data_IF_735900588896
#
_entry.id   IF_735900588896
#
_cell.length_a   1.000
_cell.length_b   1.000
_cell.length_c   1.000
_cell.angle_alpha   90.00
_cell.angle_beta   90.00
_cell.angle_gamma   90.00
#
_symmetry.space_group_name_H-M   'P 1'
#
loop_
_entity.id
_entity.type
_entity.pdbx_description
1 polymer ?
#
# COMPACT_ATOMS: atom_id res chain seq x y z
N UNK A 1 18.22 -13.53 8.49
CA UNK A 1 17.71 -12.96 7.38
C UNK A 1 17.67 -13.51 6.16
N UNK A 2 16.62 -13.13 4.85
CA UNK A 2 16.31 -13.81 4.04
C UNK A 2 17.12 -13.01 3.01
N UNK A 3 18.18 -14.09 2.22
CA UNK A 3 18.74 -13.77 1.46
C UNK A 3 18.28 -13.93 0.17
N UNK A 4 17.92 -12.46 -0.92
CA UNK A 4 17.35 -12.76 -1.75
C UNK A 4 17.70 -13.03 -2.65
N UNK A 5 17.03 -14.06 -3.98
CA UNK A 5 17.77 -14.99 -4.62
C UNK A 5 18.20 -14.00 -5.77
N UNK A 6 19.00 -14.00 -6.89
CA UNK A 6 19.11 -13.09 -8.19
C UNK A 6 17.68 -12.67 -8.97
N UNK A 7 16.77 -13.43 -8.89
CA UNK A 7 15.51 -12.99 -9.51
C UNK A 7 14.37 -12.27 -9.05
N UNK A 8 15.14 -12.19 -7.62
CA UNK A 8 14.15 -11.32 -6.81
C UNK A 8 14.76 -9.30 -6.20
N UNK A 9 16.29 -9.88 -7.06
CA UNK A 9 16.98 -8.76 -7.34
C UNK A 9 16.88 -8.04 -8.91
N UNK A 10 16.49 -8.95 -9.37
CA UNK A 10 15.78 -8.58 -11.08
C UNK A 10 14.56 -8.03 -10.52
N UNK A 11 13.58 -8.25 -9.73
CA UNK A 11 12.45 -7.91 -10.26
C UNK A 11 12.30 -6.49 -9.75
N UNK A 12 12.87 -6.31 -8.35
CA UNK A 12 12.79 -5.39 -7.18
C UNK A 12 13.60 -4.10 -8.40
N UNK A 13 15.15 -4.24 -9.31
CA UNK A 13 15.04 -3.38 -10.23
C UNK A 13 14.38 -3.03 -11.17
N UNK A 14 13.84 -4.06 -11.99
CA UNK A 14 12.73 -3.34 -12.81
C UNK A 14 11.29 -2.68 -11.68
N UNK A 15 11.13 -3.23 -10.66
CA UNK A 15 10.11 -2.40 -9.83
C UNK A 15 10.59 -0.79 -9.34
N UNK A 16 11.90 -0.68 -9.57
CA UNK A 16 12.57 0.58 -9.07
C UNK A 16 13.02 1.20 -10.79
N UNK A 17 13.27 1.02 -11.40
CA UNK A 17 12.75 1.45 -13.11
C UNK A 17 11.46 2.19 -13.26
N UNK A 18 10.52 1.02 -12.83
CA UNK A 18 9.15 1.68 -12.94
C UNK A 18 8.81 2.76 -12.35
N UNK A 19 8.99 2.61 -11.33
CA UNK A 19 8.61 3.67 -10.04
C UNK A 19 9.29 4.88 -10.45
N UNK A 20 10.89 5.01 -10.67
CA UNK A 20 11.42 6.34 -10.49
C UNK A 20 10.75 6.84 -12.16
N UNK A 21 10.76 5.83 -13.05
CA UNK A 21 10.10 6.72 -14.40
C UNK A 21 8.35 7.40 -13.61
N UNK A 22 7.49 6.74 -12.62
CA UNK A 22 6.38 7.43 -12.80
C UNK A 22 6.83 8.62 -11.55
N UNK A 23 7.71 8.74 -10.86
CA UNK A 23 7.97 9.63 -10.17
C UNK A 23 8.55 10.79 -10.59
N UNK A 24 9.16 10.41 -11.96
CA UNK A 24 9.99 11.79 -12.68
C UNK A 24 8.82 12.07 -13.65
N UNK A 25 7.78 12.13 -13.67
CA UNK A 25 6.58 12.14 -14.37
C UNK A 25 6.18 13.20 -13.70
N UNK A 26 6.13 14.64 -13.48
CA UNK A 26 5.16 15.64 -12.73
C UNK A 26 4.04 15.54 -12.86
N UNK A 27 3.02 15.04 -13.89
CA UNK A 27 1.93 14.79 -13.46
C UNK A 27 0.98 13.75 -12.82
N UNK A 28 2.22 12.65 -12.67
CA UNK A 28 1.78 11.26 -12.17
C UNK A 28 2.30 11.50 -10.79
N UNK A 29 3.24 12.05 -10.54
CA UNK A 29 3.83 12.51 -9.44
C UNK A 29 2.84 12.89 -8.19
N UNK A 30 2.04 14.16 -9.06
CA UNK A 30 1.45 14.54 -8.07
C UNK A 30 -0.37 13.80 -8.03
N UNK A 31 -1.11 13.25 -8.91
CA UNK A 31 -1.64 12.19 -8.71
C UNK A 31 -1.93 11.01 -8.23
N UNK A 32 -1.00 10.41 -8.28
CA UNK A 32 -0.49 8.96 -7.67
C UNK A 32 -0.67 9.05 -6.22
N UNK A 33 -0.92 8.50 -5.25
CA UNK A 33 -0.41 8.18 -3.56
C UNK A 33 -0.40 6.69 -3.66
N UNK A 34 1.71 6.81 -3.11
CA UNK A 34 1.63 5.35 -2.62
C UNK A 34 1.81 4.83 -2.02
N UNK A 35 0.98 3.52 -1.33
CA UNK A 35 0.73 2.71 -0.46
C UNK A 35 1.07 1.12 -0.45
N UNK A 36 0.57 0.50 0.82
CA UNK A 36 0.50 -0.77 0.07
C UNK A 36 2.21 -1.30 1.04
N UNK A 37 2.23 -2.19 0.92
CA UNK A 37 3.33 -3.07 1.70
C UNK A 37 4.36 -2.83 0.85
N UNK A 38 4.79 -2.64 -0.23
CA UNK A 38 5.99 -1.74 -0.87
C UNK A 38 6.41 -0.30 -0.49
N UNK A 39 5.03 0.28 -0.39
CA UNK A 39 5.54 1.73 0.14
C UNK A 39 5.79 1.57 1.79
N UNK A 40 5.02 0.52 2.57
CA UNK A 40 6.08 0.02 3.84
C UNK A 40 7.63 -0.25 3.99
N UNK A 41 7.46 -1.30 3.20
CA UNK A 41 9.01 -1.56 3.61
C UNK A 41 10.42 -0.69 2.58
N UNK A 42 9.72 0.25 1.64
CA UNK A 42 10.88 1.25 0.95
C UNK A 42 10.54 2.55 2.43
N UNK A 43 10.01 3.04 3.27
CA UNK A 43 9.89 3.35 4.45
C UNK A 43 10.60 2.79 5.30
N UNK A 44 10.93 1.88 5.19
CA UNK A 44 11.88 0.86 6.84
C UNK A 44 10.37 0.07 7.60
N UNK A 45 9.39 0.36 7.17
CA UNK A 45 8.59 -0.17 8.24
C UNK A 45 8.61 -1.53 8.38
N UNK A 46 8.43 -2.23 7.09
CA UNK A 46 8.36 -3.44 7.19
C UNK A 46 9.28 -4.38 6.70
N UNK A 47 10.33 -5.29 7.37
CA UNK A 47 11.41 -5.70 6.92
C UNK A 47 10.93 -7.37 6.19
N UNK A 48 10.09 -7.24 5.26
CA UNK A 48 9.84 -8.51 4.37
C UNK A 48 9.62 -7.78 2.81
N UNK A 49 9.88 -8.56 2.11
CA UNK A 49 9.97 -8.57 0.56
C UNK A 49 8.47 -8.34 -0.17
N UNK A 50 8.16 -7.45 -0.92
CA UNK A 50 7.40 -6.51 -1.72
C UNK A 50 7.47 -5.92 -2.98
N UNK A 51 6.87 -6.26 -3.78
CA UNK A 51 7.36 -5.53 -5.27
C UNK A 51 6.21 -5.03 -5.84
N UNK A 52 4.79 -4.79 -5.75
CA UNK A 52 3.79 -4.60 -5.96
C UNK A 52 3.88 -3.45 -5.85
N UNK A 53 3.49 -2.17 -6.85
CA UNK A 53 3.05 -1.23 -7.01
C UNK A 53 1.72 -0.66 -6.79
N UNK A 54 1.01 -0.06 -5.34
CA UNK A 54 -0.05 0.14 -5.30
C UNK A 54 0.03 1.49 -4.80
N UNK A 55 -1.17 2.35 -5.67
CA UNK A 55 -1.09 3.74 -5.52
C UNK A 55 -3.08 4.09 -5.10
N UNK A 56 -3.01 4.81 -4.22
CA UNK A 56 -4.59 5.36 -4.23
C UNK A 56 -4.63 6.73 -5.35
N UNK A 57 -5.75 7.22 -6.32
CA UNK A 57 -6.25 8.34 -6.56
C UNK A 57 -7.32 8.26 -6.63
N UNK A 58 -7.19 9.85 -5.56
CA UNK A 58 -8.30 10.45 -5.12
C UNK A 58 -9.12 11.14 -6.43
N UNK A 59 -8.23 11.88 -6.94
CA UNK A 59 -9.55 12.30 -8.26
C UNK A 59 -9.65 11.30 -9.21
N UNK A 60 -10.25 10.57 -9.35
CA UNK A 60 -10.84 9.39 -10.47
C UNK A 60 -10.82 9.99 -11.98
N UNK A 61 -11.07 11.44 -11.92
CA UNK A 61 -11.69 12.16 -13.19
C UNK A 61 -10.30 12.33 -14.31
N UNK A 62 -9.00 12.08 -13.47
CA UNK A 62 -7.80 11.89 -14.13
C UNK A 62 -7.95 10.57 -14.36
N UNK A 63 -8.22 9.62 -14.07
CA UNK A 63 -7.99 8.37 -14.85
C UNK A 63 -7.46 7.83 -15.75
N UNK A 64 -8.36 8.29 -16.58
CA UNK A 64 -8.23 7.84 -18.45
C UNK A 64 -6.88 8.47 -18.93
N UNK A 65 -6.61 9.46 -18.43
CA UNK A 65 -4.91 10.37 -18.88
C UNK A 65 -3.46 9.73 -17.94
N UNK A 66 -4.28 9.53 -16.61
CA UNK A 66 -3.31 8.46 -16.03
C UNK A 66 -2.84 7.00 -16.52
N UNK A 67 -4.15 6.59 -16.79
CA UNK A 67 -3.66 5.55 -17.50
C UNK A 67 -3.48 5.32 -18.41
N UNK A 68 -3.20 6.21 -19.96
CA UNK A 68 -2.47 6.79 -20.98
C UNK A 68 -0.61 6.79 -20.43
N UNK A 69 -0.49 7.76 -19.75
CA UNK A 69 0.63 8.37 -19.42
C UNK A 69 0.98 6.56 -19.14
N UNK A 70 0.36 5.78 -18.06
CA UNK A 70 1.23 4.70 -17.71
C UNK A 70 1.48 3.83 -18.51
N UNK A 71 0.32 3.38 -19.25
CA UNK A 71 0.84 2.74 -20.26
C UNK A 71 2.14 3.10 -21.31
N UNK A 72 2.10 3.99 -21.68
CA UNK A 72 3.11 4.99 -22.46
C UNK A 72 4.77 4.37 -21.47
N UNK A 73 4.50 4.46 -20.64
CA UNK A 73 5.82 3.89 -19.62
C UNK A 73 5.58 2.76 -19.67
N UNK A 74 5.18 1.89 -19.14
CA UNK A 74 4.74 0.73 -19.37
C UNK A 74 5.66 0.27 -20.44
N UNK A 75 5.16 0.14 -21.78
CA UNK A 75 5.70 0.07 -23.19
C UNK A 75 7.31 0.14 -23.48
N UNK A 76 7.41 1.67 -22.88
CA UNK A 76 8.58 1.88 -23.09
C UNK A 76 10.07 1.31 -22.52
N UNK A 77 9.54 0.84 -21.12
CA UNK A 77 10.36 0.15 -20.32
C UNK A 77 9.91 -1.60 -20.42
N UNK A 78 9.51 -1.80 -21.08
CA UNK A 78 8.73 -3.54 -21.31
C UNK A 78 8.78 -3.73 -19.96
N UNK A 79 7.95 -3.18 -18.91
CA UNK A 79 7.96 -3.71 -17.25
C UNK A 79 6.74 -4.45 -17.36
N UNK A 80 6.58 -5.53 -16.66
CA UNK A 80 6.01 -6.27 -16.48
C UNK A 80 5.53 -6.66 -14.63
N UNK A 81 5.96 -5.09 -14.18
CA UNK A 81 5.90 -5.00 -12.25
C UNK A 81 4.03 -4.94 -12.63
N UNK A 82 3.99 -5.61 -11.49
CA UNK A 82 2.32 -4.91 -10.75
C UNK A 82 2.18 -4.44 -10.10
N UNK A 83 1.26 -3.25 -11.11
CA UNK A 83 0.70 -2.14 -10.49
C UNK A 83 -0.92 -1.75 -10.31
N UNK A 84 -0.99 -1.59 -8.93
CA UNK A 84 -2.53 -1.44 -8.82
C UNK A 84 -3.24 0.00 -8.41
N UNK A 85 -4.37 0.76 -8.92
CA UNK A 85 -5.00 1.85 -8.35
C UNK A 85 -6.02 1.74 -7.98
N UNK A 86 -6.17 2.40 -6.62
CA UNK A 86 -7.50 2.41 -5.97
C UNK A 86 -7.90 3.94 -6.05
N UNK A 87 -9.16 3.92 -6.93
CA UNK A 87 -9.93 5.42 -7.29
C UNK A 87 -10.93 5.35 -6.18
N UNK A 88 -11.35 4.42 -5.56
CA UNK A 88 -12.05 4.56 -4.76
C UNK A 88 -11.26 4.44 -2.91
N UNK A 89 -10.34 5.70 -2.68
CA UNK A 89 -9.93 5.79 -1.17
C UNK A 89 -10.38 6.05 -0.44
N UNK A 90 -10.77 5.57 0.83
CA UNK A 90 -11.75 6.24 1.78
C UNK A 90 -11.14 7.61 2.02
N UNK A 91 -12.13 8.51 2.37
CA UNK A 91 -11.97 10.08 2.25
C UNK A 91 -11.23 11.09 3.00
N UNK A 92 -11.02 9.69 4.20
CA UNK A 92 -10.25 10.26 5.42
C UNK A 92 -8.58 9.41 5.59
N UNK A 93 -8.47 9.14 4.30
CA UNK A 93 -6.85 8.70 4.07
C UNK A 93 -6.27 10.35 4.09
N UNK A 94 -4.78 10.57 4.50
CA UNK A 94 -4.29 11.63 4.72
C UNK A 94 -2.96 11.19 4.20
N UNK A 95 -2.42 11.90 3.37
CA UNK A 95 -1.38 11.86 2.83
C UNK A 95 0.09 12.47 3.02
N UNK A 96 1.47 12.51 2.57
CA UNK A 96 2.41 13.09 3.12
C UNK A 96 3.71 12.81 2.40
N UNK A 97 4.29 14.04 1.35
CA UNK A 97 5.38 13.79 0.93
C UNK A 97 6.20 12.64 1.84
N UNK A 98 7.15 12.30 0.64
CA UNK A 98 7.82 11.28 1.38
C UNK A 98 9.36 10.69 0.88
N UNK A 99 10.21 10.60 1.71
CA UNK A 99 11.81 10.10 0.97
C UNK A 99 12.16 9.08 0.85
N UNK A 100 11.87 8.64 -0.62
CA UNK A 100 12.41 6.86 -0.67
C UNK A 100 13.79 6.61 -0.80
N UNK A 101 14.90 6.62 0.17
CA UNK A 101 16.32 6.17 0.28
C UNK A 101 16.75 5.38 -0.94
N UNK A 102 16.70 4.42 -1.43
CA UNK A 102 16.77 3.44 -2.12
C UNK A 102 16.71 3.33 -3.73
N UNK A 103 15.68 4.60 -3.76
CA UNK A 103 15.65 5.58 -4.63
C UNK A 103 16.07 6.87 -5.17
N UNK A 104 16.44 7.54 -3.74
CA UNK A 104 16.73 9.05 -4.00
C UNK A 104 15.70 9.57 -4.90
N UNK A 105 14.28 9.57 -4.29
CA UNK A 105 13.32 10.17 -4.70
C UNK A 105 12.34 10.74 -3.76
N UNK A 106 11.35 11.67 -4.06
CA UNK A 106 10.24 12.01 -3.39
C UNK A 106 8.74 11.38 -3.93
N UNK A 107 8.15 10.91 -3.11
CA UNK A 107 6.55 10.70 -3.35
C UNK A 107 5.52 11.10 -2.69
N UNK A 108 4.45 11.38 -3.51
CA UNK A 108 3.21 11.80 -2.13
C UNK A 108 2.71 10.31 -2.01
N UNK A 109 3.07 9.95 -0.24
CA UNK A 109 2.00 8.29 -0.11
C UNK A 109 1.29 8.93 1.15
N UNK A 110 0.80 7.35 1.46
CA UNK A 110 -0.01 7.40 2.83
C UNK A 110 0.89 7.78 4.00
N UNK A 111 0.07 8.55 4.97
CA UNK A 111 0.79 8.38 6.45
C UNK A 111 0.88 7.37 7.21
N UNK A 112 1.59 7.31 8.04
CA UNK A 112 1.77 5.90 8.54
C UNK A 112 0.59 5.66 9.57
N UNK A 113 -0.03 6.00 10.50
CA UNK A 113 -1.56 5.95 11.00
C UNK A 113 -2.70 5.45 9.82
N UNK A 114 -2.86 6.67 8.92
CA UNK A 114 -3.45 6.06 7.49
C UNK A 114 -3.26 4.26 6.64
N UNK A 115 -1.89 4.45 6.72
CA UNK A 115 -1.61 2.83 6.36
C UNK A 115 -1.97 1.80 6.98
N UNK A 116 -1.30 2.43 8.70
CA UNK A 116 -2.14 1.19 9.68
C UNK A 116 -3.25 1.03 9.27
N UNK A 117 -4.43 2.18 9.56
CA UNK A 117 -5.96 2.02 9.60
C UNK A 117 -6.36 1.05 8.35
N UNK A 118 -5.75 1.39 7.34
CA UNK A 118 -6.27 0.63 5.72
C UNK A 118 -5.98 -1.19 5.94
N UNK A 119 -4.92 -1.44 6.61
CA UNK A 119 -4.11 -2.15 6.31
C UNK A 119 -4.91 -3.27 7.44
N UNK A 120 -5.88 -2.42 8.61
CA UNK A 120 -6.58 -3.33 9.42
C UNK A 120 -7.44 -3.90 8.91
N UNK A 121 -8.25 -2.33 8.36
CA UNK A 121 -9.41 -3.01 7.90
C UNK A 121 -9.53 -4.07 6.71
N UNK A 122 -8.28 -4.03 5.67
CA UNK A 122 -7.93 -5.01 5.12
C UNK A 122 -7.98 -6.32 5.01
N UNK A 123 -7.26 -6.39 6.22
CA UNK A 123 -7.19 -8.18 6.91
C UNK A 123 -8.56 -8.87 6.84
N UNK A 124 -9.57 -8.12 7.43
CA UNK A 124 -11.15 -8.60 7.25
C UNK A 124 -12.12 -8.62 5.97
N UNK A 125 -12.03 -7.60 5.46
CA UNK A 125 -12.35 -7.10 3.87
C UNK A 125 -11.76 -8.76 2.87
N UNK A 126 -10.79 -9.08 3.37
CA UNK A 126 -10.00 -10.09 2.07
C UNK A 126 -11.21 -10.95 2.56
N UNK A 127 -10.99 -11.80 4.12
CA UNK A 127 -11.71 -12.50 4.41
C UNK A 127 -13.35 -12.62 3.65
N UNK A 128 -13.87 -11.30 3.95
CA UNK A 128 -15.76 -11.36 3.73
C UNK A 128 -15.86 -11.06 2.18
N UNK A 129 -15.00 -10.97 1.21
CA UNK A 129 -14.90 -10.87 -0.21
C UNK A 129 -14.79 -12.47 -0.86
N UNK A 130 -13.71 -13.21 -0.56
CA UNK A 130 -13.90 -14.25 -0.86
C UNK A 130 -13.20 -15.64 0.24
N UNK A 131 -13.37 -15.50 1.40
CA UNK A 131 -12.86 -16.62 2.51
C UNK A 131 -11.92 -17.23 2.82
N UNK A 132 -10.95 -16.03 2.08
CA UNK A 132 -9.38 -16.49 2.36
C UNK A 132 -8.66 -15.23 3.23
N UNK A 133 -7.89 -15.94 3.92
CA UNK A 133 -6.91 -15.24 4.49
C UNK A 133 -5.95 -15.33 4.27
N UNK A 134 -5.23 -13.82 4.01
CA UNK A 134 -3.96 -13.74 3.97
C UNK A 134 -2.79 -13.96 4.90
N UNK A 135 -1.72 -14.50 5.15
CA UNK A 135 -0.98 -14.55 6.34
C UNK A 135 0.22 -13.19 6.31
N UNK A 136 0.07 -12.59 5.26
CA UNK A 136 0.95 -11.48 5.07
C UNK A 136 0.62 -10.27 5.40
N UNK A 137 -0.86 -9.96 5.31
CA UNK A 137 -2.03 -8.85 5.90
C UNK A 137 -1.46 -8.99 7.73
N UNK A 138 -1.64 -10.17 8.28
CA UNK A 138 -1.70 -10.17 9.70
C UNK A 138 0.08 -10.43 10.21
N UNK A 139 0.87 -10.32 9.11
CA UNK A 139 2.75 -10.10 9.84
C UNK A 139 2.82 -8.77 9.67
N UNK A 140 1.68 -8.17 8.78
CA UNK A 140 1.97 -6.15 8.86
C UNK A 140 1.84 -5.76 9.94
N UNK A 141 0.54 -6.21 10.18
CA UNK A 141 -0.79 -5.61 11.69
C UNK A 141 0.41 -5.97 12.65
N UNK A 142 0.86 -7.41 12.62
CA UNK A 142 1.83 -7.52 14.06
C UNK A 142 3.29 -6.71 13.81
N UNK A 143 3.66 -6.21 13.49
CA UNK A 143 4.62 -5.51 12.92
C UNK A 143 4.24 -3.80 13.15
N UNK A 144 2.89 -3.60 12.55
CA UNK A 144 2.95 -1.82 13.00
C UNK A 144 2.57 -1.69 14.40
N UNK A 145 1.77 -2.63 14.97
CA UNK A 145 1.35 -2.95 16.54
C UNK A 145 2.90 -3.06 17.04
N UNK A 146 3.68 -3.59 17.19
CA UNK A 146 4.97 -4.17 17.77
C UNK A 146 5.47 -2.76 17.87
N UNK A 147 5.51 -1.75 16.69
CA UNK A 147 6.43 -0.67 16.26
C UNK A 147 5.72 0.82 17.19
N UNK A 148 4.06 0.30 17.78
CA UNK A 148 3.38 1.69 18.43
C UNK A 148 3.15 2.49 17.50
N UNK A 149 2.97 2.59 15.77
CA UNK A 149 2.21 3.19 15.13
C UNK A 149 0.92 3.63 15.45
N UNK A 150 0.32 4.94 15.20
CA UNK A 150 -0.39 5.20 15.52
C UNK A 150 -2.20 4.63 14.31
N UNK A 151 -3.12 4.99 14.88
CA UNK A 151 -4.27 3.91 13.90
C UNK A 151 -5.22 5.38 13.19
N UNK A 152 -5.13 5.73 12.09
CA UNK A 152 -5.84 6.98 11.65
C UNK A 152 -7.66 6.40 12.45
N UNK A 153 -8.51 6.73 13.01
CA UNK A 153 -10.07 6.29 13.57
C UNK A 153 -10.79 6.63 12.77
N UNK A 154 -10.93 7.70 11.95
CA UNK A 154 -11.54 8.23 11.23
C UNK A 154 -11.78 7.28 9.71
N UNK A 155 -10.50 6.45 9.49
CA UNK A 155 -10.71 6.07 8.17
C UNK A 155 -11.01 4.39 8.71
N UNK A 156 -10.84 4.21 9.62
CA UNK A 156 -11.71 3.12 10.20
C UNK A 156 -13.26 2.74 10.18
N UNK A 157 -13.48 3.82 11.01
CA UNK A 157 -15.36 4.50 10.78
C UNK A 157 -15.37 4.75 8.99
N UNK A 158 -15.04 5.53 8.74
CA UNK A 158 -15.07 5.77 7.21
C UNK A 158 -15.26 4.45 6.15
N UNK A 159 -14.90 3.25 6.45
CA UNK A 159 -14.42 1.93 5.88
C UNK A 159 -15.34 1.13 6.00
N UNK A 160 -15.63 0.64 7.72
CA UNK A 160 -16.36 -0.22 8.24
C UNK A 160 -17.56 0.53 8.90
N UNK A 161 -17.83 1.15 9.29
CA UNK A 161 -19.21 2.49 10.23
C UNK A 161 -18.72 2.27 11.81
N UNK A 162 -17.72 1.51 12.00
CA UNK A 162 -17.66 1.04 13.59
C UNK A 162 -16.78 2.42 13.92
N UNK A 163 -16.55 2.44 14.97
CA UNK A 163 -15.49 3.40 16.02
C UNK A 163 -14.45 2.34 15.70
N UNK A 164 -13.18 2.79 16.32
CA UNK A 164 -11.65 1.87 16.09
C UNK A 164 -12.44 1.10 17.33
N UNK A 165 -12.40 1.28 18.73
CA UNK A 165 -12.44 0.21 19.52
C UNK A 165 -13.69 -1.17 19.60
N UNK A 166 -14.67 -0.29 18.60
CA UNK A 166 -15.66 -1.34 18.12
C UNK A 166 -15.34 -2.68 17.24
N UNK A 167 -14.67 -1.70 15.96
CA UNK A 167 -13.58 -2.63 15.24
C UNK A 167 -12.68 -3.82 15.58
N UNK A 168 -11.88 -2.87 16.45
CA UNK A 168 -10.58 -3.76 17.20
C UNK A 168 -10.96 -4.99 18.17
N UNK A 169 -12.40 -4.96 18.60
CA UNK A 169 -12.82 -6.15 19.68
C UNK A 169 -13.61 -7.40 18.24
N UNK A 170 -14.34 -6.62 17.42
CA UNK A 170 -14.22 -7.20 15.72
C UNK A 170 -13.13 -7.97 15.07
N UNK A 171 -11.95 -7.42 15.07
CA UNK A 171 -11.17 -8.40 14.60
C UNK A 171 -10.14 -9.27 15.47
N UNK A 172 -10.52 -8.73 17.00
CA UNK A 172 -9.84 -9.95 17.93
C UNK A 172 -10.87 -11.05 18.19
N UNK A 173 -11.92 -11.14 17.76
CA UNK A 173 -13.20 -11.95 17.77
C UNK A 173 -12.94 -13.04 15.98
N UNK A 174 -12.45 -11.64 14.98
CA UNK A 174 -12.12 -12.69 14.15
C UNK A 174 -11.01 -13.24 14.03
N UNK A 175 -10.10 -12.85 14.69
CA UNK A 175 -8.61 -13.74 14.85
C UNK A 175 -8.55 -14.88 15.67
N UNK A 176 -9.02 -14.95 16.60
CA UNK A 176 -9.60 -16.23 17.40
C UNK A 176 -10.67 -17.00 17.23
N UNK A 177 -10.93 -16.19 16.17
CA UNK A 177 -12.38 -17.48 15.15
C UNK A 177 -11.59 -18.60 14.06
N UNK A 178 -10.46 -17.72 13.42
CA UNK A 178 -10.13 -17.97 12.22
C UNK A 178 -8.56 -18.57 12.29
N UNK A 179 -7.81 -17.89 13.10
CA UNK A 179 -6.02 -17.87 12.87
C UNK A 179 -5.47 -18.59 14.27
N UNK A 180 -6.23 -18.81 15.12
CA UNK A 180 -5.73 -19.81 16.22
C UNK A 180 -6.65 -20.85 16.88
#
# INVERSE_FOLDING_TARGET
MIVPKPQDAKHKNQMFRLLRAILSDSFLANQLYFKGGTYASLQNILDRFSIDLDFDLPDKTKKPIIQKELHAIFNKLGSTVKLKINDQPSKKNTYQKAYLPEINMYCNGHTLDTMFANKLVAATDRFKRNGKIAGRDFYDLHQFFNQGLPINPAVVTNRTGQTLPEYLETLSKFINKHLT
#
